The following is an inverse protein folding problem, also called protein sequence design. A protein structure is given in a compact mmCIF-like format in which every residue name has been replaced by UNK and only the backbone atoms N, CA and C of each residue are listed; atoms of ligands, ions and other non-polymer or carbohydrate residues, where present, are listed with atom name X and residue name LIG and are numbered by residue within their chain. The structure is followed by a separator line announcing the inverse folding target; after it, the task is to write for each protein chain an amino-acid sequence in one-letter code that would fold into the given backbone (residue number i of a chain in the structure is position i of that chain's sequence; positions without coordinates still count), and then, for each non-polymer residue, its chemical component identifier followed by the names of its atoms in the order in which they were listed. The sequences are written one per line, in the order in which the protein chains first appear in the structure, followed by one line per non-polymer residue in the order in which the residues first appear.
data_IF_461071401923
#
_entry.id   IF_461071401923
#
_cell.length_a   1.000
_cell.length_b   1.000
_cell.length_c   1.000
_cell.angle_alpha   90.00
_cell.angle_beta   90.00
_cell.angle_gamma   90.00
#
_symmetry.space_group_name_H-M   'P 1'
#
loop_
_entity.id
_entity.type
_entity.pdbx_description
1 polymer ?
#
# COMPACT_ATOMS: atom_id res chain seq x y z
N UNK A 1 -10.78 4.52 -25.17
CA UNK A 1 -9.68 3.69 -23.91
C UNK A 1 -8.18 4.18 -23.34
N UNK A 2 -7.26 4.81 -24.91
CA UNK A 2 -6.85 4.64 -24.75
C UNK A 2 -5.93 6.12 -24.17
N UNK A 3 -7.00 7.59 -23.36
CA UNK A 3 -6.83 8.26 -22.74
C UNK A 3 -6.41 7.39 -21.26
N UNK A 4 -6.77 6.72 -21.19
CA UNK A 4 -6.40 6.45 -19.80
C UNK A 4 -4.80 5.23 -19.41
N UNK A 5 -4.76 5.54 -20.46
CA UNK A 5 -3.36 4.44 -20.67
C UNK A 5 -2.19 5.49 -20.63
N UNK A 6 -2.40 6.47 -21.33
CA UNK A 6 -1.35 7.69 -21.40
C UNK A 6 -1.39 8.88 -20.41
N UNK A 7 -2.38 8.83 -18.82
CA UNK A 7 -2.50 9.42 -18.44
C UNK A 7 -1.14 9.04 -17.15
N UNK A 8 -0.24 10.17 -17.28
CA UNK A 8 0.89 10.68 -16.38
C UNK A 8 0.53 11.08 -15.36
N UNK A 9 1.25 10.39 -14.19
CA UNK A 9 1.12 10.72 -12.51
C UNK A 9 0.48 11.95 -12.20
N UNK A 10 1.15 13.05 -13.14
CA UNK A 10 1.22 14.38 -12.82
C UNK A 10 -0.65 14.60 -13.07
N UNK A 11 -1.20 14.21 -13.94
CA UNK A 11 -2.70 14.16 -14.57
C UNK A 11 -3.70 13.59 -13.74
N UNK A 12 -3.18 12.00 -13.18
CA UNK A 12 -4.49 11.03 -12.47
C UNK A 12 -4.69 11.50 -11.22
N UNK A 13 -3.43 12.58 -10.43
CA UNK A 13 -3.25 13.36 -8.96
C UNK A 13 -4.66 13.99 -9.53
N UNK A 14 -4.98 14.90 -9.99
CA UNK A 14 -5.52 15.95 -9.99
C UNK A 14 -6.86 15.52 -10.01
N UNK A 15 -6.59 14.28 -11.31
CA UNK A 15 -8.14 13.60 -11.38
C UNK A 15 -9.05 12.96 -10.32
N UNK A 16 -8.11 12.40 -9.66
CA UNK A 16 -8.58 12.03 -8.81
C UNK A 16 -9.20 12.68 -7.81
N UNK A 17 -8.46 13.87 -7.30
CA UNK A 17 -8.80 14.58 -6.42
C UNK A 17 -10.11 15.90 -6.76
N UNK A 18 -9.79 15.81 -8.47
CA UNK A 18 -11.73 16.46 -8.68
C UNK A 18 -12.88 15.68 -8.58
N UNK A 19 -12.65 14.61 -8.84
CA UNK A 19 -13.89 13.61 -9.02
C UNK A 19 -14.10 13.21 -7.71
N UNK A 20 -13.14 13.07 -6.57
CA UNK A 20 -13.36 12.87 -5.21
C UNK A 20 -14.02 14.67 -4.05
N UNK A 21 -13.62 15.43 -5.02
CA UNK A 21 -14.31 17.24 -4.82
C UNK A 21 -16.09 16.81 -5.21
N UNK A 22 -16.04 16.24 -6.33
CA UNK A 22 -17.31 16.36 -7.10
C UNK A 22 -17.97 15.29 -6.49
N UNK A 23 -17.56 14.16 -6.38
CA UNK A 23 -18.24 13.20 -4.99
C UNK A 23 -18.97 13.34 -3.86
N UNK A 24 -17.35 14.67 -3.12
CA UNK A 24 -17.74 15.35 -1.92
C UNK A 24 -18.92 16.62 -2.09
N UNK A 25 -18.84 16.66 -2.87
CA UNK A 25 -20.12 17.92 -3.75
C UNK A 25 -21.61 17.64 -3.89
N UNK A 26 -21.32 16.09 -4.62
CA UNK A 26 -22.68 15.28 -4.63
C UNK A 26 -22.97 14.85 -3.21
N UNK A 27 -22.41 14.36 -2.67
CA UNK A 27 -22.68 13.89 -1.05
C UNK A 27 -23.19 15.27 -0.77
N UNK A 28 -22.79 16.49 -0.46
CA UNK A 28 -22.98 17.52 -0.08
C UNK A 28 -24.50 18.08 -0.36
N UNK A 29 -24.86 18.18 -1.57
CA UNK A 29 -26.07 18.29 -2.81
C UNK A 29 -27.10 17.18 -1.80
N UNK A 30 -26.81 15.46 -1.90
CA UNK A 30 -27.64 14.70 -1.42
C UNK A 30 -28.05 15.33 -0.12
N UNK A 31 -27.18 15.77 0.85
CA UNK A 31 -27.21 16.31 2.46
C UNK A 31 -28.43 17.27 2.27
N UNK A 32 -28.54 18.64 1.20
CA UNK A 32 -29.28 19.09 1.00
C UNK A 32 -30.48 19.26 1.12
N UNK A 33 -31.07 17.51 -0.05
CA UNK A 33 -32.44 17.15 -0.61
C UNK A 33 -32.97 16.77 0.52
N UNK A 34 -32.17 15.89 1.48
CA UNK A 34 -32.87 15.11 2.54
C UNK A 34 -32.25 14.90 4.12
N UNK A 35 -32.64 16.16 4.61
CA UNK A 35 -32.60 16.97 5.95
C UNK A 35 -33.21 16.05 6.54
N UNK A 36 -33.53 14.92 6.72
CA UNK A 36 -34.60 13.69 7.47
C UNK A 36 -34.44 12.42 7.30
N UNK A 37 -33.52 12.12 6.48
CA UNK A 37 -33.44 10.38 6.30
C UNK A 37 -32.43 10.20 7.78
N UNK A 38 -33.00 9.30 8.48
CA UNK A 38 -32.73 8.53 9.41
C UNK A 38 -33.15 9.37 10.83
N UNK A 39 -33.98 10.50 11.22
CA UNK A 39 -34.49 10.74 12.07
C UNK A 39 -35.69 9.94 12.96
N UNK A 40 -36.11 8.91 11.68
CA UNK A 40 -37.46 8.01 12.15
C UNK A 40 -37.00 7.05 12.25
N UNK A 41 -35.57 6.48 12.44
CA UNK A 41 -35.33 4.98 12.75
C UNK A 41 -35.14 5.51 15.19
N UNK A 42 -35.77 3.89 15.41
CA UNK A 42 -35.84 4.07 16.53
C UNK A 42 -34.61 3.19 17.27
N UNK A 43 -34.75 3.92 18.53
CA UNK A 43 -32.85 3.64 19.42
C UNK A 43 -32.42 2.83 18.98
N UNK A 44 -32.85 0.94 19.24
CA UNK A 44 -32.24 -0.24 18.73
C UNK A 44 -31.21 0.37 17.01
N UNK A 45 -31.77 0.32 16.40
CA UNK A 45 -31.42 1.02 15.14
C UNK A 45 -30.26 1.51 15.12
N UNK A 46 -30.64 2.75 15.73
CA UNK A 46 -29.28 3.98 15.43
C UNK A 46 -28.17 3.27 16.35
N UNK A 47 -28.64 2.52 17.89
CA UNK A 47 -27.34 2.10 18.04
C UNK A 47 -26.59 0.89 17.37
N UNK A 48 -26.97 0.03 16.61
CA UNK A 48 -26.47 -1.12 15.63
C UNK A 48 -25.92 -0.23 14.16
N UNK A 49 -26.45 0.51 13.87
CA UNK A 49 -25.44 1.74 13.25
C UNK A 49 -24.45 2.21 13.54
N UNK A 50 -24.72 2.90 14.60
CA UNK A 50 -23.20 3.51 15.33
C UNK A 50 -22.37 2.06 15.60
N UNK A 51 -22.39 0.80 16.89
CA UNK A 51 -21.67 0.07 16.44
C UNK A 51 -21.29 -0.82 15.14
N UNK A 52 -22.07 -1.01 14.04
CA UNK A 52 -21.41 -0.98 12.80
C UNK A 52 -20.05 -0.26 12.18
N UNK A 53 -20.36 0.97 11.98
CA UNK A 53 -19.67 2.16 11.90
C UNK A 53 -18.22 2.08 12.80
N UNK A 54 -18.15 1.49 14.12
CA UNK A 54 -17.05 1.64 14.88
C UNK A 54 -16.45 0.45 14.87
N UNK A 55 -16.88 -0.86 14.19
CA UNK A 55 -16.35 -2.04 13.75
C UNK A 55 -15.68 -2.49 12.30
N UNK A 56 -16.62 -1.81 11.59
CA UNK A 56 -15.39 -0.95 10.27
C UNK A 56 -14.49 -0.52 10.42
N UNK A 57 -14.75 0.79 10.87
CA UNK A 57 -13.66 1.82 11.00
C UNK A 57 -12.74 1.04 12.06
N UNK A 58 -12.88 0.13 12.64
CA UNK A 58 -11.74 -0.16 13.52
C UNK A 58 -11.15 -1.45 12.95
N UNK A 59 -12.06 -2.37 11.86
CA UNK A 59 -11.16 -2.74 11.02
C UNK A 59 -10.34 -2.15 9.69
N UNK A 60 -10.99 -1.02 8.97
CA UNK A 60 -9.94 -0.39 8.22
C UNK A 60 -8.68 0.30 8.94
N UNK A 61 -8.94 0.75 9.99
CA UNK A 61 -7.47 1.52 10.95
C UNK A 61 -6.63 0.28 11.14
N UNK A 62 -6.97 -1.16 11.60
CA UNK A 62 -5.81 -2.09 11.71
C UNK A 62 -5.64 -2.46 10.53
N UNK A 63 -6.40 -2.94 9.30
CA UNK A 63 -5.96 -3.30 8.14
C UNK A 63 -4.52 -2.27 7.64
N UNK A 64 -4.80 -0.31 7.78
CA UNK A 64 -3.98 0.54 8.07
C UNK A 64 -2.66 0.35 8.53
N UNK A 65 -2.75 0.12 9.68
CA UNK A 65 -1.24 -0.27 10.67
C UNK A 65 -0.41 -1.06 10.56
N UNK A 66 -1.49 -2.31 9.72
CA UNK A 66 -0.52 -3.44 9.51
C UNK A 66 0.38 -3.27 8.39
N UNK A 67 -0.37 -2.23 7.33
CA UNK A 67 0.72 -1.98 6.50
C UNK A 67 1.65 -1.37 6.61
N UNK A 68 1.32 -0.47 7.55
CA UNK A 68 2.69 0.59 8.16
C UNK A 68 3.91 0.10 8.40
N UNK A 69 3.05 -1.46 9.02
CA UNK A 69 4.18 -1.98 10.58
C UNK A 69 5.43 -2.27 9.81
N UNK A 70 4.72 -2.91 8.34
CA UNK A 70 5.79 -3.63 7.43
C UNK A 70 6.32 -2.69 6.06
N UNK A 71 7.51 -2.37 6.76
CA UNK A 71 8.03 -1.62 6.07
C UNK A 71 8.35 -2.08 4.09
N UNK A 72 8.44 -3.24 3.78
CA UNK A 72 8.38 -4.01 2.53
C UNK A 72 7.11 -3.80 2.02
N UNK A 73 6.16 -3.75 2.61
CA UNK A 73 4.94 -4.17 1.93
C UNK A 73 4.67 -3.01 0.98
N UNK A 74 3.82 -3.65 -0.12
CA UNK A 74 3.74 -3.03 -0.98
C UNK A 74 2.27 -3.56 -1.86
N UNK A 75 1.71 -2.92 -2.50
CA UNK A 75 0.11 -3.54 -3.63
C UNK A 75 0.60 -4.09 -4.32
N UNK A 76 2.19 -4.15 -5.27
CA UNK A 76 2.10 -4.63 -6.25
C UNK A 76 1.73 -6.38 -6.96
N UNK A 77 1.84 -7.05 -5.72
CA UNK A 77 1.66 -8.32 -5.77
C UNK A 77 0.12 -8.67 -5.97
N UNK A 78 -0.78 -7.98 -5.57
CA UNK A 78 -2.06 -7.80 -5.51
C UNK A 78 -2.58 -7.23 -6.87
N UNK A 79 -1.81 -6.03 -7.31
CA UNK A 79 -2.51 -5.58 -8.20
C UNK A 79 -1.60 -6.19 -9.67
N UNK A 80 -0.98 -6.88 -9.46
CA UNK A 80 0.13 -7.87 -10.79
C UNK A 80 -1.22 -9.38 -10.80
N UNK A 81 -1.62 -9.86 -9.63
CA UNK A 81 -2.13 -10.61 -9.51
C UNK A 81 -3.81 -10.47 -10.17
N UNK A 82 -4.00 -9.22 -10.24
CA UNK A 82 -5.51 -8.66 -10.83
C UNK A 82 -6.22 -9.23 -11.83
N UNK A 83 -7.17 -10.06 -11.76
CA UNK A 83 -8.21 -10.50 -13.16
C UNK A 83 -9.50 -10.10 -13.64
N UNK A 84 -10.22 -10.12 -14.43
CA UNK A 84 -11.35 -9.86 -14.84
C UNK A 84 -10.76 -8.78 -15.40
N UNK A 85 -11.91 -7.46 -16.00
CA UNK A 85 -11.75 -6.38 -17.32
C UNK A 85 -10.95 -5.75 -16.91
N UNK A 86 -10.50 -5.10 -15.28
CA UNK A 86 -9.55 -4.02 -15.19
C UNK A 86 -8.38 -4.36 -14.93
N UNK A 87 -7.94 -5.92 -14.88
CA UNK A 87 -6.92 -6.21 -14.79
C UNK A 87 -5.26 -6.01 -15.14
N UNK A 88 -5.47 -5.38 -16.89
CA UNK A 88 -4.22 -4.39 -17.40
C UNK A 88 -4.75 -3.08 -16.94
N UNK A 89 -5.35 -2.13 -16.46
CA UNK A 89 -5.13 -1.34 -15.42
C UNK A 89 -4.56 -1.77 -14.10
N UNK A 90 -4.83 -2.34 -13.45
CA UNK A 90 -4.22 -2.68 -12.36
C UNK A 90 -2.74 -3.14 -12.53
N UNK A 91 -2.54 -3.87 -13.23
CA UNK A 91 -1.16 -4.43 -13.86
C UNK A 91 -0.58 -3.20 -14.23
N UNK A 92 -0.73 -2.15 -15.11
CA UNK A 92 -0.07 -1.07 -15.43
C UNK A 92 0.33 -0.25 -14.36
N UNK A 93 -0.22 -0.21 -13.24
CA UNK A 93 -0.24 0.70 -11.85
C UNK A 93 0.88 0.14 -11.21
N UNK A 94 0.82 -1.81 -10.95
CA UNK A 94 1.79 -2.36 -10.16
C UNK A 94 2.89 -2.22 -11.09
N UNK A 95 3.45 -1.81 -12.63
CA UNK A 95 4.70 -1.87 -12.90
C UNK A 95 5.14 -3.32 -13.15
N UNK A 96 6.69 -3.60 -12.72
CA UNK A 96 7.24 -4.72 -12.25
C UNK A 96 8.41 -4.09 -11.37
N UNK A 97 8.27 -4.19 -10.36
CA UNK A 97 10.01 -3.84 -9.46
C UNK A 97 10.42 -4.69 -9.65
N UNK A 98 10.65 -6.08 -9.53
CA UNK A 98 12.08 -6.66 -10.42
C UNK A 98 12.30 -6.45 -11.35
N UNK A 99 11.55 -6.26 -12.17
CA UNK A 99 12.91 -5.75 -13.64
C UNK A 99 12.71 -4.42 -13.08
N UNK A 100 12.25 -3.32 -13.14
CA UNK A 100 12.88 -2.09 -12.44
C UNK A 100 14.13 -1.94 -12.16
N UNK A 101 14.55 -3.36 -10.75
CA UNK A 101 15.69 -3.03 -10.21
C UNK A 101 16.61 -3.33 -11.04
N UNK A 102 16.72 -4.33 -12.19
CA UNK A 102 17.73 -4.77 -12.77
C UNK A 102 17.58 -4.06 -14.30
N UNK A 103 16.66 -3.83 -14.79
CA UNK A 103 16.88 -2.70 -16.17
C UNK A 103 17.81 -1.25 -15.97
N UNK A 104 19.01 -1.70 -16.81
CA UNK A 104 19.83 -0.65 -17.00
C UNK A 104 19.25 0.28 -18.06
N UNK A 105 19.16 1.61 -17.79
CA UNK A 105 19.06 2.67 -18.53
C UNK A 105 20.21 3.24 -18.93
N UNK A 106 20.71 4.02 -20.17
CA UNK A 106 21.67 5.32 -20.25
C UNK A 106 22.89 4.62 -19.52
N UNK A 107 23.21 3.46 -19.61
CA UNK A 107 24.41 2.67 -18.50
C UNK A 107 24.61 3.34 -17.21
N UNK A 108 23.29 3.83 -16.68
CA UNK A 108 23.89 3.92 -15.34
C UNK A 108 22.59 2.87 -14.10
N UNK A 109 23.18 2.86 -13.28
CA UNK A 109 22.03 2.08 -12.49
C UNK A 109 21.02 2.07 -12.25
N UNK A 110 19.96 1.16 -12.47
CA UNK A 110 18.37 0.96 -12.17
C UNK A 110 18.35 1.97 -11.35
N UNK A 111 17.17 2.95 -11.48
CA UNK A 111 16.79 4.17 -10.41
C UNK A 111 16.52 3.63 -9.05
N UNK A 112 15.64 2.19 -9.45
CA UNK A 112 15.11 2.00 -8.01
C UNK A 112 15.94 1.12 -7.20
N UNK A 113 17.07 0.63 -7.91
CA UNK A 113 18.34 -0.20 -7.41
C UNK A 113 18.80 1.04 -6.28
N UNK A 114 19.29 2.29 -7.03
CA UNK A 114 20.08 3.15 -6.86
C UNK A 114 19.08 4.17 -5.27
N UNK A 115 18.22 3.86 -5.45
CA UNK A 115 17.36 4.66 -4.16
C UNK A 115 17.56 3.42 -2.92
N UNK A 116 17.03 2.25 -2.90
CA UNK A 116 16.96 0.96 -2.44
C UNK A 116 18.81 1.30 -1.44
N UNK A 117 19.62 1.24 -2.30
CA UNK A 117 21.06 1.52 -2.13
C UNK A 117 21.40 2.47 -1.27
N UNK A 118 21.08 4.00 -1.81
CA UNK A 118 21.05 4.96 -1.16
C UNK A 118 20.32 5.28 0.49
N UNK A 119 18.88 4.54 0.29
CA UNK A 119 18.18 4.23 1.83
C UNK A 119 18.95 3.63 2.67
N UNK A 120 19.62 2.64 2.22
CA UNK A 120 20.26 1.59 3.38
C UNK A 120 21.78 2.62 3.52
N UNK A 121 22.69 2.63 2.84
CA UNK A 121 23.87 3.69 3.16
C UNK A 121 23.50 4.77 4.08
N UNK A 122 22.19 5.50 4.11
CA UNK A 122 21.68 6.50 4.64
C UNK A 122 21.98 6.46 6.05
N UNK A 123 21.29 4.63 6.50
CA UNK A 123 20.83 3.90 7.43
C UNK A 123 22.22 3.51 8.07
N UNK A 124 23.21 3.14 7.12
CA UNK A 124 23.99 2.72 7.81
C UNK A 124 24.95 3.39 8.46
N UNK A 125 25.56 4.51 7.64
CA UNK A 125 25.98 5.90 8.03
C UNK A 125 25.68 6.34 9.52
N UNK A 126 24.24 6.11 9.81
CA UNK A 126 23.48 6.47 10.76
C UNK A 126 23.58 5.61 12.07
N UNK A 127 23.85 4.34 11.98
CA UNK A 127 23.56 3.16 12.71
C UNK A 127 25.28 3.21 13.04
N UNK A 128 26.08 3.27 12.45
CA UNK A 128 27.17 2.71 13.11
C UNK A 128 28.47 3.91 13.24
N UNK A 129 27.42 5.06 13.05
CA UNK A 129 27.98 6.94 13.67
C UNK A 129 29.62 6.56 13.01
N UNK A 130 29.59 6.66 11.76
CA UNK A 130 30.99 6.87 11.08
C UNK A 130 31.41 8.47 11.21
N UNK A 131 33.00 8.33 11.35
CA UNK A 131 33.26 9.44 10.93
C UNK A 131 33.58 9.77 9.77
N UNK A 132 33.98 11.26 9.37
CA UNK A 132 34.18 11.53 8.38
C UNK A 132 35.00 10.61 7.35
N UNK A 133 36.17 10.30 7.71
CA UNK A 133 36.63 9.30 6.71
C UNK A 133 36.40 7.86 7.09
N UNK A 134 35.50 7.10 7.16
CA UNK A 134 34.98 6.16 7.61
C UNK A 134 34.00 6.63 6.44
N UNK A 135 32.86 7.45 6.54
CA UNK A 135 32.19 7.98 5.27
C UNK A 135 32.62 8.20 4.33
N UNK A 136 33.71 8.64 4.02
CA UNK A 136 34.28 8.77 2.68
C UNK A 136 35.06 7.45 2.26
N UNK A 137 35.22 6.27 2.63
CA UNK A 137 35.69 5.18 2.50
C UNK A 137 34.33 4.28 2.10
N UNK A 138 33.38 4.71 2.69
CA UNK A 138 32.12 3.77 2.88
C UNK A 138 31.28 4.28 1.48
N UNK A 139 31.77 5.35 0.76
CA UNK A 139 31.30 6.34 -0.70
C UNK A 139 31.97 5.43 -1.69
N UNK A 140 33.51 5.40 -1.45
CA UNK A 140 34.05 4.92 -2.33
C UNK A 140 33.56 3.65 -2.84
N UNK A 141 33.37 2.55 -1.26
CA UNK A 141 32.55 1.33 -1.61
C UNK A 141 31.02 1.24 -2.35
N UNK A 142 30.58 2.22 -2.36
CA UNK A 142 28.94 2.32 -2.64
C UNK A 142 29.60 2.53 -4.36
N UNK A 143 30.35 3.79 -4.55
CA UNK A 143 30.45 4.28 -6.41
C UNK A 143 30.94 3.27 -6.96
N UNK A 144 31.71 2.30 -6.39
CA UNK A 144 32.53 1.34 -7.33
C UNK A 144 31.69 -0.06 -7.18
N UNK A 145 30.92 -0.16 -6.16
CA UNK A 145 29.49 -1.28 -6.34
C UNK A 145 27.91 -1.16 -7.23
N UNK A 146 28.13 0.52 -7.44
CA UNK A 146 27.27 1.10 -8.63
C UNK A 146 27.53 0.96 -9.85
N UNK A 147 28.72 0.84 -10.29
CA UNK A 147 29.77 0.68 -11.60
C UNK A 147 30.08 -0.96 -11.78
N UNK A 148 30.36 -1.67 -10.75
CA UNK A 148 30.15 -3.22 -10.79
C UNK A 148 28.51 -4.01 -11.46
N UNK A 149 27.45 -2.86 -10.41
CA UNK A 149 26.55 -3.45 -10.89
C UNK A 149 26.07 -3.23 -12.20
N UNK A 150 26.09 -2.39 -12.66
CA UNK A 150 25.67 -1.53 -14.24
C UNK A 150 26.77 -2.74 -15.07
N UNK A 151 27.60 -2.75 -14.59
CA UNK A 151 28.79 -3.71 -15.52
C UNK A 151 28.48 -5.21 -15.48
N UNK A 152 27.54 -6.10 -14.35
CA UNK A 152 27.40 -7.28 -14.05
C UNK A 152 25.79 -7.55 -14.66
N UNK A 153 24.92 -6.29 -14.49
CA UNK A 153 23.43 -6.12 -15.55
C UNK A 153 23.82 -6.55 -16.96
N UNK A 154 25.01 -5.52 -17.69
CA UNK A 154 24.79 -5.88 -18.93
C UNK A 154 25.11 -6.92 -19.95
N UNK A 155 26.84 -7.13 -19.02
CA UNK A 155 27.52 -7.96 -19.72
C UNK A 155 27.29 -9.48 -19.16
N UNK A 156 27.27 -10.04 -17.83
CA UNK A 156 27.50 -11.43 -17.26
C UNK A 156 26.39 -11.95 -17.79
N UNK A 157 26.66 -13.02 -18.08
CA UNK A 157 25.56 -14.05 -18.20
C UNK A 157 25.43 -14.63 -17.49
N UNK A 158 24.05 -15.23 -17.62
CA UNK A 158 23.32 -16.16 -16.37
C UNK A 158 22.61 -17.26 -16.90
N UNK A 159 23.12 -18.28 -16.19
CA UNK A 159 21.82 -19.39 -16.66
C UNK A 159 20.74 -19.21 -15.72
N UNK A 160 19.67 -19.17 -16.76
CA UNK A 160 17.98 -18.81 -16.63
C UNK A 160 17.68 -19.90 -16.66
N UNK A 161 16.75 -20.66 -16.09
CA UNK A 161 15.53 -21.62 -16.50
C UNK A 161 14.36 -21.15 -17.81
N UNK A 162 14.11 -21.64 -18.53
CA UNK A 162 13.60 -20.94 -19.69
C UNK A 162 12.18 -21.78 -19.42
N UNK A 163 11.23 -21.05 -19.81
CA UNK A 163 9.84 -21.84 -19.67
C UNK A 163 10.10 -22.48 -21.14
N UNK A 164 9.83 -23.67 -21.26
CA UNK A 164 9.72 -24.23 -22.77
C UNK A 164 8.23 -24.85 -22.48
N UNK A 165 8.17 -24.42 -23.96
CA UNK A 165 6.15 -25.53 -24.38
C UNK A 165 6.30 -26.20 -24.72
N UNK A 166 7.77 -27.00 -24.49
CA UNK A 166 8.06 -28.08 -24.44
C UNK A 166 8.99 -28.97 -23.50
N UNK A 167 8.26 -30.41 -23.45
CA UNK A 167 8.40 -31.17 -21.98
C UNK A 167 9.31 -31.20 -20.93
N UNK A 168 10.86 -30.20 -21.57
CA UNK A 168 12.34 -30.18 -21.01
C UNK A 168 12.52 -29.18 -20.75
N UNK A 169 12.58 -28.57 -19.61
CA UNK A 169 13.57 -27.03 -19.33
C UNK A 169 14.76 -27.18 -19.73
N UNK A 170 15.12 -26.38 -20.79
CA UNK A 170 15.98 -25.49 -21.22
C UNK A 170 16.96 -24.28 -20.32
N UNK A 171 18.06 -24.62 -19.62
CA UNK A 171 18.66 -23.88 -19.32
C UNK A 171 19.50 -23.17 -20.04
N UNK A 172 19.38 -21.90 -20.65
CA UNK A 172 20.05 -21.22 -21.49
C UNK A 172 20.46 -19.72 -20.83
N UNK A 173 21.68 -19.44 -21.56
CA UNK A 173 22.84 -18.31 -20.80
C UNK A 173 22.17 -16.87 -21.67
N UNK A 174 21.92 -15.87 -20.73
CA UNK A 174 21.04 -14.92 -21.02
C UNK A 174 22.28 -13.56 -20.53
N UNK A 175 22.44 -12.52 -20.88
CA UNK A 175 22.44 -11.38 -20.08
C UNK A 175 20.99 -11.27 -19.32
N UNK A 176 20.89 -10.20 -18.65
CA UNK A 176 20.04 -9.54 -17.98
C UNK A 176 18.94 -9.16 -18.88
N UNK A 177 19.36 -8.07 -20.01
CA UNK A 177 18.33 -7.70 -21.19
C UNK A 177 17.78 -8.56 -21.61
N UNK A 178 18.20 -9.67 -22.64
CA UNK A 178 17.92 -10.43 -23.12
C UNK A 178 16.58 -11.92 -22.04
N UNK A 179 17.34 -11.78 -20.96
CA UNK A 179 16.46 -12.24 -19.43
C UNK A 179 14.84 -11.55 -19.58
N UNK A 180 15.02 -10.38 -19.36
CA UNK A 180 14.18 -9.12 -19.20
C UNK A 180 13.06 -9.67 -20.78
N UNK A 181 13.73 -9.54 -22.40
CA UNK A 181 13.04 -9.51 -23.29
C UNK A 181 12.23 -10.93 -23.08
N UNK A 182 13.09 -12.10 -22.93
CA UNK A 182 12.24 -13.04 -22.96
C UNK A 182 11.37 -12.84 -21.51
N UNK A 183 11.19 -12.67 -20.48
CA UNK A 183 10.07 -12.76 -19.79
C UNK A 183 9.39 -11.90 -20.45
N UNK A 184 9.46 -10.93 -21.06
CA UNK A 184 8.31 -10.14 -21.32
C UNK A 184 7.16 -10.96 -22.29
N UNK A 185 7.89 -11.47 -23.14
CA UNK A 185 7.02 -12.33 -23.96
C UNK A 185 6.53 -13.98 -23.13
N UNK A 186 7.16 -14.07 -21.86
CA UNK A 186 6.01 -15.13 -21.02
C UNK A 186 5.01 -14.55 -20.72
N UNK A 187 4.81 -13.24 -20.46
CA UNK A 187 3.91 -12.59 -19.97
C UNK A 187 2.44 -11.77 -21.14
N UNK A 188 3.55 -11.97 -22.21
CA UNK A 188 2.37 -11.60 -23.18
C UNK A 188 1.78 -13.37 -23.82
N UNK A 189 2.46 -14.39 -23.41
CA UNK A 189 1.69 -16.00 -23.37
C UNK A 189 0.73 -15.51 -22.26
N UNK A 190 0.95 -15.44 -20.97
CA UNK A 190 -0.03 -15.23 -20.16
C UNK A 190 -1.21 -14.39 -20.35
N UNK A 191 -0.91 -13.20 -20.93
CA UNK A 191 -1.85 -12.52 -21.11
C UNK A 191 -3.05 -12.89 -22.40
N UNK A 192 -2.14 -13.56 -23.63
CA UNK A 192 -2.59 -14.55 -24.43
C UNK A 192 -4.05 -15.67 -24.31
N UNK A 193 -3.32 -16.78 -23.01
CA UNK A 193 -4.19 -17.77 -22.35
C UNK A 193 -5.34 -17.11 -21.70
N UNK A 194 -5.35 -16.42 -20.90
CA UNK A 194 -6.10 -15.54 -20.40
C UNK A 194 -7.33 -14.91 -21.24
N UNK A 195 -6.94 -14.09 -22.14
CA UNK A 195 -8.02 -13.28 -23.06
C UNK A 195 -8.83 -15.01 -23.80
N UNK A 196 -8.03 -16.07 -24.57
CA UNK A 196 -8.71 -17.19 -25.27
C UNK A 196 -9.81 -17.37 -24.20
N UNK A 197 -9.00 -17.79 -22.54
CA UNK A 197 -9.76 -18.23 -21.64
C UNK A 197 -11.49 -17.68 -21.48
N UNK A 198 -11.51 -16.55 -21.96
CA UNK A 198 -13.01 -15.82 -21.98
C UNK A 198 -13.87 -16.53 -22.89
N UNK A 199 -13.42 -17.03 -23.57
CA UNK A 199 -13.86 -17.70 -25.28
C UNK A 199 -14.20 -18.88 -24.96
N UNK A 200 -13.58 -19.62 -23.90
CA UNK A 200 -13.56 -21.11 -23.81
C UNK A 200 -13.68 -21.49 -22.60
N UNK A 201 -14.99 -22.04 -22.33
CA UNK A 201 -15.17 -22.69 -20.99
C UNK A 201 -14.54 -24.30 -20.70
N UNK A 202 -13.44 -24.56 -19.46
CA UNK A 202 -12.75 -25.63 -19.13
C UNK A 202 -11.30 -25.89 -18.71
N UNK A 203 -11.30 -27.19 -17.49
CA UNK A 203 -10.55 -26.99 -16.90
C UNK A 203 -9.21 -27.14 -17.68
N UNK A 204 -9.11 -27.73 -19.05
CA UNK A 204 -8.12 -27.60 -19.99
C UNK A 204 -7.27 -26.13 -20.04
N UNK A 205 -8.09 -25.21 -20.25
CA UNK A 205 -7.77 -23.45 -20.65
C UNK A 205 -6.92 -23.13 -19.01
N UNK A 206 -7.90 -23.40 -17.85
CA UNK A 206 -7.33 -23.27 -16.77
C UNK A 206 -6.07 -23.87 -16.10
N UNK A 207 -5.48 -25.23 -16.23
CA UNK A 207 -4.62 -25.94 -16.42
C UNK A 207 -3.50 -25.10 -17.73
N UNK A 208 -3.78 -24.57 -18.15
CA UNK A 208 -2.52 -23.51 -19.19
C UNK A 208 -2.20 -22.43 -18.73
N UNK A 209 -3.27 -21.80 -17.80
CA UNK A 209 -3.39 -20.50 -17.56
C UNK A 209 -2.37 -20.63 -16.53
N UNK A 210 -2.78 -21.47 -15.01
CA UNK A 210 -1.96 -21.99 -14.29
C UNK A 210 -0.57 -22.47 -14.55
N UNK A 211 0.00 -22.98 -15.23
CA UNK A 211 1.31 -23.42 -16.06
C UNK A 211 1.59 -21.99 -16.44
N UNK A 212 1.24 -21.42 -17.54
CA UNK A 212 2.10 -19.97 -17.81
C UNK A 212 2.07 -19.19 -16.42
N UNK A 213 1.33 -18.86 -15.86
CA UNK A 213 1.61 -18.05 -14.50
C UNK A 213 2.42 -18.14 -13.87
N UNK A 214 2.71 -19.74 -13.66
CA UNK A 214 3.60 -20.33 -12.84
C UNK A 214 4.97 -20.47 -13.33
N UNK A 215 5.15 -20.70 -15.08
CA UNK A 215 6.50 -20.28 -15.51
C UNK A 215 7.26 -18.41 -15.18
N UNK A 216 6.12 -18.19 -15.88
CA UNK A 216 6.60 -16.30 -15.73
C UNK A 216 6.77 -15.71 -13.90
N UNK A 217 6.00 -16.44 -13.37
CA UNK A 217 6.74 -16.22 -11.60
C UNK A 217 8.10 -16.89 -11.42
N UNK A 218 8.38 -18.10 -11.87
CA UNK A 218 9.76 -18.78 -11.60
C UNK A 218 10.42 -17.61 -12.48
N UNK A 219 10.78 -17.65 -13.55
CA UNK A 219 11.46 -16.45 -14.32
C UNK A 219 11.51 -15.12 -13.57
N UNK A 220 10.24 -14.35 -13.44
CA UNK A 220 10.19 -13.36 -12.20
C UNK A 220 11.45 -13.79 -10.81
N UNK A 221 11.25 -14.73 -10.20
CA UNK A 221 12.06 -15.14 -9.08
C UNK A 221 13.57 -15.02 -9.50
N UNK A 222 13.98 -15.92 -10.60
CA UNK A 222 15.31 -15.57 -10.89
C UNK A 222 15.90 -14.15 -11.24
N UNK A 223 15.35 -13.03 -11.68
CA UNK A 223 15.66 -11.99 -11.99
C UNK A 223 15.28 -11.36 -10.51
N UNK A 224 14.53 -11.62 -9.52
CA UNK A 224 14.99 -11.24 -8.38
C UNK A 224 15.91 -11.51 -7.90
N UNK A 225 16.55 -13.02 -7.96
CA UNK A 225 17.59 -13.33 -7.34
C UNK A 225 19.01 -12.78 -7.57
N UNK A 226 19.37 -12.06 -8.79
CA UNK A 226 19.78 -11.04 -9.78
C UNK A 226 19.76 -10.06 -8.86
N UNK A 227 18.70 -9.12 -8.57
CA UNK A 227 19.22 -7.88 -7.92
C UNK A 227 19.18 -8.03 -6.24
N UNK A 228 18.51 -9.29 -5.66
CA UNK A 228 19.11 -9.68 -4.43
C UNK A 228 21.11 -9.71 -4.24
N UNK A 229 20.80 -10.18 -5.02
CA UNK A 229 22.29 -10.78 -4.94
C UNK A 229 23.34 -9.63 -5.28
N UNK A 230 22.95 -8.71 -5.86
CA UNK A 230 23.47 -7.22 -6.36
C UNK A 230 23.54 -6.52 -5.08
N UNK A 231 22.29 -6.27 -4.18
CA UNK A 231 22.23 -5.58 -2.62
C UNK A 231 23.36 -6.30 -1.94
N UNK A 232 23.20 -7.69 -1.98
CA UNK A 232 23.92 -8.93 -0.74
C UNK A 232 25.46 -8.26 -1.15
N UNK A 233 25.94 -8.24 -2.24
CA UNK A 233 27.37 -7.54 -2.50
C UNK A 233 27.67 -6.52 -1.93
N UNK A 234 26.80 -5.46 -1.88
CA UNK A 234 27.30 -3.93 -1.46
C UNK A 234 27.09 -4.00 0.10
N UNK A 235 26.30 -4.78 0.59
CA UNK A 235 26.17 -5.50 2.01
C UNK A 235 27.64 -5.78 2.91
N UNK A 236 28.08 -6.96 2.14
CA UNK A 236 29.31 -7.51 2.25
C UNK A 236 30.34 -6.25 1.71
N UNK A 237 30.48 -5.85 1.22
CA UNK A 237 31.63 -4.48 0.79
C UNK A 237 31.30 -3.77 1.70
N UNK A 238 30.74 -3.21 2.22
CA UNK A 238 30.52 -2.49 3.75
C UNK A 238 30.85 -3.17 4.99
N UNK A 239 30.86 -4.10 4.83
CA UNK A 239 31.53 -5.30 6.18
C UNK A 239 32.57 -4.27 6.39
N UNK A 240 33.53 -3.92 6.06
CA UNK A 240 34.93 -3.91 6.56
C UNK A 240 34.99 -2.51 7.18
N UNK A 241 34.33 -1.54 6.62
CA UNK A 241 33.77 -0.06 7.18
C UNK A 241 33.19 -0.70 8.26
N UNK A 242 32.17 -0.97 8.57
CA UNK A 242 31.32 -1.53 9.41
C UNK A 242 32.24 -2.10 11.23
N UNK A 243 33.17 -3.00 10.51
CA UNK A 243 33.97 -3.86 11.10
C UNK A 243 35.08 -2.54 11.64
N UNK A 244 35.85 -1.85 11.37
CA UNK A 244 36.31 -0.77 11.69
C UNK A 244 35.97 0.23 12.17
N UNK A 245 34.65 0.72 11.80
CA UNK A 245 33.63 1.36 12.91
C UNK A 245 33.37 1.16 14.55
N UNK A 246 32.84 -0.26 14.37
CA UNK A 246 32.59 -0.91 15.69
C UNK A 246 33.74 -1.38 16.39
N UNK A 247 35.33 -1.16 16.26
CA UNK A 247 36.42 -1.74 16.60
C UNK A 247 36.68 -0.40 17.13
N UNK A 248 36.56 1.23 16.38
CA UNK A 248 37.14 2.26 16.83
C UNK A 248 35.92 2.57 18.52
N UNK A 249 34.50 2.39 18.26
CA UNK A 249 33.58 2.70 18.76
C UNK A 249 33.70 1.65 20.17
N UNK A 250 34.14 0.46 20.14
CA UNK A 250 35.14 -0.56 21.21
C UNK A 250 36.13 -0.02 21.82
N UNK A 251 37.13 0.70 21.32
CA UNK A 251 38.42 1.18 21.81
C UNK A 251 38.34 2.47 22.78
N UNK A 252 36.96 3.17 22.09
CA UNK A 252 36.36 4.30 22.58
C UNK A 252 35.28 4.23 24.00
N UNK A 253 35.03 2.63 24.38
CA UNK A 253 34.14 2.73 25.07
C UNK A 253 35.14 2.26 26.05
N UNK A 254 35.61 1.31 25.99
CA UNK A 254 37.37 0.35 26.92
C UNK A 254 38.12 2.03 27.54
N UNK A 255 38.43 2.82 26.74
CA UNK A 255 38.92 3.98 27.27
C UNK A 255 38.18 4.48 28.62
N UNK A 256 36.50 5.03 28.14
CA UNK A 256 35.89 5.48 28.84
C UNK A 256 35.40 4.17 30.20
N UNK A 257 35.20 3.17 29.99
CA UNK A 257 36.01 2.76 31.56
C UNK A 257 36.72 2.73 31.93
N UNK A 258 38.13 2.72 31.61
CA UNK A 258 39.37 2.71 32.29
C UNK A 258 39.35 4.41 33.29
N UNK A 259 38.78 5.49 32.36
CA UNK A 259 38.35 7.11 32.92
C UNK A 259 37.56 6.95 33.81
N UNK A 260 36.54 6.26 34.02
CA UNK A 260 35.34 6.12 34.87
C UNK A 260 35.81 5.93 36.54
N UNK A 261 35.36 7.23 37.09
CA UNK A 261 35.23 7.15 38.39
C UNK A 261 34.17 6.15 39.41
N UNK A 262 33.15 6.28 39.13
CA UNK A 262 32.12 5.58 39.81
C UNK A 262 31.57 4.20 39.11
N UNK A 263 31.09 3.08 40.07
CA UNK A 263 30.95 1.55 39.28
C UNK A 263 29.77 1.81 38.63
N UNK A 264 29.09 2.84 38.49
CA UNK A 264 27.97 2.70 37.37
C UNK A 264 28.44 3.11 36.68
N UNK A 265 29.23 4.33 36.13
CA UNK A 265 30.15 4.62 34.92
C UNK A 265 30.26 3.44 34.51
N UNK A 266 31.11 2.45 34.92
CA UNK A 266 31.94 1.11 34.74
C UNK A 266 30.95 0.44 34.16
N UNK A 267 30.04 -0.03 34.80
CA UNK A 267 28.95 -0.53 34.49
C UNK A 267 27.95 -0.38 33.23
N UNK A 268 27.88 0.81 32.92
CA UNK A 268 27.45 1.30 31.63
C UNK A 268 28.55 1.30 30.32
N UNK A 269 29.86 1.61 30.85
CA UNK A 269 30.76 1.38 29.63
C UNK A 269 31.38 -0.02 29.61
N UNK A 270 30.66 -0.95 30.15
CA UNK A 270 30.82 -2.80 30.07
C UNK A 270 29.83 -3.37 29.53
N UNK A 271 28.70 -2.71 29.86
CA UNK A 271 27.53 -2.46 29.16
C UNK A 271 27.39 -2.40 27.68
N UNK A 272 28.17 -1.12 27.33
CA UNK A 272 27.91 -0.80 26.02
C UNK A 272 29.09 -1.94 25.08
N UNK A 273 30.52 -1.94 26.18
CA UNK A 273 31.30 -3.14 25.36
C UNK A 273 30.71 -4.20 24.47
N UNK A 274 29.69 -4.77 25.46
CA UNK A 274 29.10 -6.04 25.45
C UNK A 274 28.42 -5.60 24.37
N UNK A 275 27.67 -4.68 24.24
CA UNK A 275 26.43 -4.49 23.03
C UNK A 275 27.01 -3.94 21.60
N UNK A 276 28.52 -3.24 21.59
CA UNK A 276 29.55 -3.27 20.71
C UNK A 276 29.59 -4.66 19.68
N UNK A 277 30.34 -5.69 20.81
CA UNK A 277 30.87 -6.71 20.30
C UNK A 277 29.65 -8.34 20.09
N UNK A 278 28.30 -7.73 20.46
CA UNK A 278 27.66 -8.19 20.05
C UNK A 278 27.43 -7.83 18.58
N UNK A 279 27.03 -6.75 18.52
CA UNK A 279 26.66 -6.50 16.80
C UNK A 279 27.29 -6.81 15.89
N UNK A 280 28.99 -6.55 16.70
CA UNK A 280 29.85 -7.05 15.18
C UNK A 280 29.91 -8.31 15.07
N UNK A 281 29.61 -9.62 15.98
CA UNK A 281 29.28 -10.81 15.38
C UNK A 281 28.34 -10.98 14.68
N UNK A 282 26.96 -10.53 15.40
CA UNK A 282 25.46 -10.51 15.11
C UNK A 282 24.85 -9.11 14.10
N UNK A 283 25.56 -8.63 12.97
CA UNK A 283 24.60 -7.50 12.51
C UNK A 283 23.37 -6.99 13.10
N UNK A 284 22.28 -6.31 13.26
CA UNK A 284 20.95 -5.98 13.73
C UNK A 284 20.65 -4.88 12.52
N UNK A 285 21.80 -4.68 11.59
CA UNK A 285 20.80 -3.66 10.68
C UNK A 285 20.29 -4.74 9.83
N UNK A 286 18.97 -4.61 9.03
CA UNK A 286 17.91 -5.30 8.67
C UNK A 286 18.52 -5.27 6.53
N UNK A 287 18.55 -6.37 6.48
CA UNK A 287 18.88 -6.49 4.90
C UNK A 287 18.25 -5.39 3.66
N UNK A 288 17.24 -5.46 4.31
CA UNK A 288 16.30 -4.04 3.43
C UNK A 288 15.87 -3.03 4.41
N UNK A 289 16.44 -2.07 3.70
CA UNK A 289 16.10 -0.35 4.11
C UNK A 289 15.22 -0.18 3.17
N UNK A 290 13.56 0.20 3.15
CA UNK A 290 12.59 1.18 2.58
C UNK A 290 13.34 2.13 2.13
N UNK A 291 13.00 2.83 1.21
CA UNK A 291 13.84 3.95 0.15
C UNK A 291 13.02 5.13 1.63
N UNK A 292 14.00 6.11 1.72
CA UNK A 292 12.51 7.13 2.97
C UNK A 292 11.18 7.61 1.32
N UNK A 293 10.29 7.12 2.42
CA UNK A 293 8.85 8.07 1.13
C UNK A 293 9.05 9.42 1.72
N UNK A 294 10.27 10.07 1.32
CA UNK A 294 10.03 11.35 1.26
C UNK A 294 8.65 12.20 0.58
N UNK A 295 8.04 12.69 1.71
CA UNK A 295 7.18 13.38 1.37
C UNK A 295 7.75 14.67 0.95
N UNK A 296 8.05 14.62 -0.31
CA UNK A 296 8.70 15.64 -1.42
C UNK A 296 6.88 15.91 -2.02
N UNK A 297 6.56 17.01 -1.60
CA UNK A 297 5.63 17.86 -2.08
C UNK A 297 5.64 17.84 -3.35
N UNK A 298 6.46 16.90 -4.02
CA UNK A 298 6.64 16.75 -5.62
C UNK A 298 6.25 15.55 -5.99
N UNK A 299 4.35 15.37 -6.10
CA UNK A 299 4.61 14.04 -7.15
C UNK A 299 4.58 13.52 -7.84
N UNK A 300 5.48 14.32 -8.44
CA UNK A 300 5.96 13.74 -9.79
C UNK A 300 7.74 13.00 -9.92
N UNK A 301 8.11 12.59 -8.87
CA UNK A 301 9.09 11.92 -8.60
C UNK A 301 8.60 10.18 -8.08
N UNK A 302 7.31 10.57 -8.01
CA UNK A 302 7.08 9.25 -7.54
C UNK A 302 6.08 8.18 -8.50
N UNK A 303 6.71 6.56 -8.41
CA UNK A 303 5.89 5.51 -9.41
C UNK A 303 4.80 5.63 -9.38
N UNK A 304 4.02 4.81 -10.22
CA UNK A 304 2.20 5.05 -9.83
C UNK A 304 1.89 4.00 -8.49
N UNK A 305 2.99 3.19 -8.80
CA UNK A 305 2.58 1.95 -7.51
C UNK A 305 2.86 2.74 -6.30
N UNK A 306 3.95 3.88 -5.96
CA UNK A 306 4.02 4.18 -4.17
C UNK A 306 3.12 5.49 -4.05
N UNK A 307 2.88 6.11 -4.79
CA UNK A 307 1.35 6.45 -5.23
C UNK A 307 0.14 5.68 -4.56
N UNK A 308 -0.37 4.65 -5.19
CA UNK A 308 -1.13 3.97 -4.91
C UNK A 308 -0.75 3.11 -3.28
N UNK A 309 0.45 2.69 -3.00
CA UNK A 309 0.98 2.35 -1.69
C UNK A 309 0.52 3.57 -0.60
N UNK A 310 1.03 4.62 -0.88
CA UNK A 310 0.87 5.81 -0.05
C UNK A 310 -1.13 5.86 0.19
N UNK A 311 -1.47 5.87 -0.80
CA UNK A 311 -2.90 6.32 -0.96
C UNK A 311 -3.70 5.59 0.17
N UNK A 312 -3.33 3.76 -0.19
CA UNK A 312 -3.61 3.09 0.30
C UNK A 312 -3.36 3.22 1.96
N UNK A 313 -2.14 3.12 2.62
CA UNK A 313 -2.09 2.72 3.71
C UNK A 313 -2.65 4.24 4.50
N UNK A 314 -2.45 5.69 3.72
CA UNK A 314 -2.94 6.76 4.65
C UNK A 314 -4.70 6.41 4.51
N UNK A 315 -5.29 6.47 3.60
CA UNK A 315 -7.03 6.50 3.29
C UNK A 315 -7.38 5.55 4.40
N UNK A 316 -6.89 4.08 4.27
CA UNK A 316 -7.39 3.44 5.38
C UNK A 316 -6.80 3.62 6.46
N UNK A 317 -6.09 3.76 7.43
CA UNK A 317 -6.25 4.65 8.78
C UNK A 317 -6.89 5.72 8.70
N UNK A 318 -6.69 6.60 8.05
CA UNK A 318 -7.27 8.03 8.12
C UNK A 318 -9.17 8.05 8.35
N UNK A 319 -9.31 7.32 7.19
CA UNK A 319 -10.79 7.01 7.45
C UNK A 319 -11.70 6.31 8.30
N UNK A 320 -10.51 5.13 8.19
CA UNK A 320 -11.14 4.00 9.69
C UNK A 320 -11.02 5.44 11.42
N UNK A 321 -9.92 5.53 11.11
CA UNK A 321 -10.34 6.77 12.78
C UNK A 321 -11.06 7.30 12.86
N UNK A 322 -11.83 8.33 11.88
CA UNK A 322 -12.98 9.25 11.22
C UNK A 322 -13.90 8.52 11.65
N UNK A 323 -14.27 7.33 10.55
CA UNK A 323 -15.41 5.94 11.21
C UNK A 323 -15.27 6.33 12.65
N UNK A 324 -14.27 5.82 13.29
CA UNK A 324 -14.40 5.51 14.91
C UNK A 324 -14.95 6.45 15.61
N UNK A 325 -14.61 7.68 15.64
CA UNK A 325 -14.90 8.99 16.28
C UNK A 325 -15.79 9.76 15.88
N UNK A 326 -16.31 9.38 14.45
CA UNK A 326 -17.51 9.93 14.16
C UNK A 326 -17.70 11.46 13.03
N UNK A 327 -16.17 11.56 12.55
CA UNK A 327 -15.64 12.56 12.44
C UNK A 327 -15.78 12.41 10.58
N UNK A 328 -16.23 13.84 9.93
CA UNK A 328 -16.65 13.64 8.99
C UNK A 328 -16.73 11.97 8.34
N UNK A 329 -18.16 11.30 9.14
CA UNK A 329 -18.66 10.08 8.84
C UNK A 329 -18.70 9.32 7.38
N UNK A 330 -19.69 10.14 6.78
CA UNK A 330 -20.38 10.20 5.77
C UNK A 330 -19.11 10.02 4.12
N UNK A 331 -17.97 10.61 4.60
CA UNK A 331 -16.62 10.77 4.15
C UNK A 331 -16.39 9.68 3.63
N UNK A 332 -16.08 9.92 5.45
CA UNK A 332 -15.07 8.70 5.49
C UNK A 332 -15.52 7.07 5.11
N UNK A 333 -17.38 6.94 5.26
CA UNK A 333 -17.63 6.12 4.80
C UNK A 333 -17.74 5.53 3.09
N UNK A 334 -17.51 6.96 2.43
CA UNK A 334 -17.38 6.45 1.09
C UNK A 334 -16.03 6.54 0.51
N UNK A 335 -15.00 7.02 1.19
CA UNK A 335 -13.90 6.68 1.13
C UNK A 335 -13.52 5.48 1.44
N UNK A 336 -13.73 4.79 2.38
CA UNK A 336 -13.52 3.15 2.61
C UNK A 336 -14.20 2.53 1.46
N UNK A 337 -15.31 3.08 1.01
CA UNK A 337 -16.18 2.18 0.44
C UNK A 337 -15.68 2.21 -1.36
N UNK A 338 -14.52 3.29 -1.75
CA UNK A 338 -13.97 3.13 -2.50
C UNK A 338 -12.72 2.76 -2.61
N UNK A 339 -12.16 2.42 -1.73
CA UNK A 339 -11.20 1.97 -1.39
C UNK A 339 -10.95 0.03 -1.37
N UNK A 340 -12.19 -0.39 -0.75
CA UNK A 340 -12.71 -1.48 -0.91
C UNK A 340 -13.29 -2.04 -2.24
N UNK A 341 -14.07 -1.61 -2.76
CA UNK A 341 -14.27 -1.50 -4.32
C UNK A 341 -13.09 -1.16 -5.35
N UNK A 342 -12.31 -0.65 -5.14
CA UNK A 342 -10.86 -0.79 -5.77
C UNK A 342 -10.32 -2.40 -5.81
N UNK A 343 -9.85 -3.03 -4.58
CA UNK A 343 -9.72 -4.15 -3.97
C UNK A 343 -11.02 -5.24 -4.66
N UNK A 344 -12.11 -5.47 -4.54
CA UNK A 344 -12.86 -5.98 -4.80
C UNK A 344 -13.01 -6.46 -6.78
N UNK A 345 -12.64 -5.29 -7.18
CA UNK A 345 -12.67 -4.91 -8.78
C UNK A 345 -11.37 -5.55 -8.89
N UNK A 346 -10.21 -5.63 -8.85
CA UNK A 346 -8.97 -5.68 -9.24
C UNK A 346 -9.21 -7.73 -9.11
N UNK A 347 -10.02 -8.29 -7.73
CA UNK A 347 -9.66 -9.40 -7.98
C UNK A 347 -11.98 -10.12 -7.47
N UNK A 348 -12.46 -9.78 -8.47
CA UNK A 348 -13.88 -10.38 -8.71
C UNK A 348 -13.88 -11.72 -8.48
N UNK A 349 -15.10 -12.04 -7.94
CA UNK A 349 -15.11 -13.15 -7.55
C UNK A 349 -16.10 -14.05 -8.55
N UNK A 350 -15.58 -13.79 -9.97
CA UNK A 350 -16.41 -14.31 -11.38
C UNK A 350 -16.77 -15.46 -11.41
N UNK A 351 -17.69 -16.15 -12.14
CA UNK A 351 -18.04 -17.27 -12.45
C UNK A 351 -16.96 -18.02 -13.35
N UNK A 352 -16.51 -19.32 -12.95
CA UNK A 352 -15.30 -19.80 -13.72
C UNK A 352 -13.98 -19.30 -13.63
N UNK A 353 -13.31 -18.18 -12.61
CA UNK A 353 -11.94 -18.03 -12.13
C UNK A 353 -11.57 -18.66 -11.02
N UNK A 354 -10.24 -19.20 -11.54
CA UNK A 354 -9.62 -19.87 -9.85
C UNK A 354 -9.79 -18.27 -8.72
N UNK A 355 -10.30 -18.61 -7.37
CA UNK A 355 -10.40 -18.03 -6.32
C UNK A 355 -8.77 -17.91 -5.86
N UNK A 356 -8.38 -17.16 -5.58
CA UNK A 356 -7.06 -16.87 -4.85
C UNK A 356 -7.10 -18.52 -3.52
N UNK A 357 -6.06 -19.12 -3.77
CA UNK A 357 -5.52 -19.80 -2.40
C UNK A 357 -6.01 -19.27 -0.80
N UNK A 358 -6.01 -18.29 -0.54
CA UNK A 358 -6.61 -17.73 0.69
C UNK A 358 -7.86 -17.27 0.68
N UNK A 359 -8.65 -17.41 -0.37
CA UNK A 359 -9.76 -16.55 -0.38
C UNK A 359 -11.19 -17.40 0.38
N UNK A 360 -11.43 -16.87 1.35
CA UNK A 360 -12.90 -17.11 2.43
C UNK A 360 -13.95 -16.62 2.02
N UNK A 361 -14.74 -17.35 1.74
CA UNK A 361 -16.57 -16.82 1.54
C UNK A 361 -16.45 -15.77 0.61
N UNK A 362 -16.32 -16.21 -1.02
CA UNK A 362 -16.49 -16.06 -2.15
C UNK A 362 -17.52 -16.71 -3.10
N UNK A 363 -18.59 -15.94 -2.65
CA UNK A 363 -19.82 -16.89 -3.51
C UNK A 363 -20.35 -15.77 -4.83
N UNK A 364 -19.71 -16.64 -5.53
CA UNK A 364 -20.59 -15.91 -6.99
C UNK A 364 -20.97 -14.53 -6.87
N UNK A 365 -20.12 -13.66 -7.33
CA UNK A 365 -19.64 -12.01 -7.46
C UNK A 365 -20.00 -11.64 -5.71
N UNK A 366 -19.98 -12.36 -5.06
CA UNK A 366 -20.52 -11.81 -3.28
C UNK A 366 -19.21 -12.61 -2.62
N UNK A 367 -18.72 -11.40 -1.61
CA UNK A 367 -17.50 -12.22 -0.89
C UNK A 367 -17.83 -11.02 0.01
N UNK A 368 -16.95 -10.95 1.01
CA UNK A 368 -16.71 -9.80 2.15
C UNK A 368 -16.56 -8.43 1.59
N UNK A 369 -15.84 -8.14 0.80
CA UNK A 369 -15.16 -6.63 0.01
C UNK A 369 -16.65 -6.45 -0.37
N UNK A 370 -17.55 -7.14 -1.38
CA UNK A 370 -18.95 -6.11 -1.37
C UNK A 370 -19.62 -5.72 -0.18
N UNK A 371 -19.59 -7.35 0.45
CA UNK A 371 -20.33 -6.92 1.75
C UNK A 371 -20.16 -5.91 2.51
N UNK A 372 -19.12 -4.88 2.53
CA UNK A 372 -18.01 -4.40 3.28
C UNK A 372 -18.69 -2.81 2.57
N UNK A 373 -18.46 -2.80 1.23
CA UNK A 373 -19.08 -1.73 0.47
C UNK A 373 -20.44 -1.53 0.71
N UNK A 374 -21.45 -2.39 0.55
CA UNK A 374 -22.50 -2.35 1.41
C UNK A 374 -23.09 -1.56 1.77
N UNK A 375 -22.60 -2.21 3.00
CA UNK A 375 -22.69 -1.56 4.25
C UNK A 375 -21.99 -0.11 4.80
N UNK A 376 -20.73 0.37 4.06
CA UNK A 376 -19.97 1.70 4.06
C UNK A 376 -20.81 2.53 3.20
N UNK A 377 -21.76 2.17 2.24
CA UNK A 377 -22.54 2.76 1.27
C UNK A 377 -24.00 3.54 2.36
N UNK A 378 -24.09 2.33 2.53
CA UNK A 378 -25.57 2.37 4.01
C UNK A 378 -25.20 3.27 5.07
N UNK A 379 -23.89 3.43 5.53
CA UNK A 379 -23.11 4.33 6.52
C UNK A 379 -22.96 5.98 5.88
N UNK A 380 -22.71 5.57 4.74
CA UNK A 380 -22.84 7.12 3.94
C UNK A 380 -23.95 7.52 4.10
N UNK A 381 -24.96 7.42 3.75
CA UNK A 381 -26.55 7.87 3.24
C UNK A 381 -27.04 8.44 4.51
N UNK A 382 -26.70 7.49 6.00
CA UNK A 382 -27.29 7.71 7.31
C UNK A 382 -26.17 8.55 8.32
N UNK A 383 -26.84 9.55 8.80
CA UNK A 383 -25.78 10.70 9.69
C UNK A 383 -25.39 10.04 10.93
N UNK A 384 -24.66 8.47 11.07
CA UNK A 384 -24.41 8.16 12.41
C UNK A 384 -23.41 9.01 13.33
N UNK A 385 -22.88 10.01 12.58
CA UNK A 385 -21.45 10.78 13.32
C UNK A 385 -22.25 12.07 14.07
N UNK A 386 -23.26 11.96 13.63
CA UNK A 386 -24.24 13.43 14.58
C UNK A 386 -24.99 12.54 15.58
N UNK A 387 -25.49 11.18 15.87
CA UNK A 387 -26.11 10.57 16.81
C UNK A 387 -24.88 10.61 17.82
N UNK A 388 -23.78 9.95 17.59
CA UNK A 388 -22.49 9.49 18.44
C UNK A 388 -21.40 9.73 18.03
N UNK A 389 -20.84 11.10 18.09
CA UNK A 389 -19.87 11.79 17.29
C UNK A 389 -19.01 12.74 16.98
N UNK A 390 -18.27 13.44 16.80
CA UNK A 390 -17.61 14.50 16.35
C UNK A 390 -18.23 15.29 15.67
N UNK A 391 -18.97 14.71 14.65
CA UNK A 391 -20.07 15.84 13.48
C UNK A 391 -20.81 15.92 14.29
N UNK A 392 -21.57 15.38 15.42
CA UNK A 392 -22.70 16.01 16.15
C UNK A 392 -21.51 17.67 16.95
N UNK A 393 -20.71 17.66 17.48
CA UNK A 393 -20.07 18.77 18.32
C UNK A 393 -19.76 20.01 17.09
N UNK A 394 -19.33 19.08 15.59
CA UNK A 394 -18.61 20.45 14.37
C UNK A 394 -19.90 21.37 14.45
N UNK A 395 -21.32 20.64 14.22
CA UNK A 395 -22.43 21.32 14.13
C UNK A 395 -22.70 22.60 14.99
N UNK A 396 -22.16 22.30 16.09
CA UNK A 396 -22.56 23.17 17.41
C UNK A 396 -21.77 24.64 16.76
N UNK A 397 -20.52 24.84 16.45
CA UNK A 397 -19.47 25.20 16.20
C UNK A 397 -20.16 26.12 14.69
N UNK A 398 -20.57 25.33 13.70
CA UNK A 398 -20.78 25.87 12.00
C UNK A 398 -21.55 27.01 12.11
N UNK A 399 -21.25 28.46 12.18
CA UNK A 399 -21.80 29.27 12.08
C UNK A 399 -22.55 29.36 10.60
N UNK A 400 -22.45 28.55 9.49
CA UNK A 400 -23.48 28.16 8.67
C UNK A 400 -24.70 27.47 8.79
N UNK A 401 -24.75 26.79 9.91
CA UNK A 401 -25.69 26.05 9.90
C UNK A 401 -26.84 26.86 11.00
N UNK A 402 -26.43 27.74 12.12
CA UNK A 402 -27.38 28.48 12.40
C UNK A 402 -28.02 29.91 11.41
N UNK A 403 -27.28 29.68 10.09
CA UNK A 403 -28.23 30.48 8.87
C UNK A 403 -29.56 29.75 8.36
N UNK A 404 -29.35 28.57 8.03
CA UNK A 404 -30.34 27.54 7.52
C UNK A 404 -31.31 27.46 8.48
N UNK A 405 -32.09 28.60 9.51
CA UNK A 405 -33.08 28.37 10.03
C UNK A 405 -33.84 27.33 9.91
N UNK A 406 -33.68 26.01 10.52
CA UNK A 406 -34.40 25.07 10.58
C UNK A 406 -35.81 25.90 12.28
N UNK A 407 -36.24 26.31 11.48
CA UNK A 407 -38.01 26.93 12.67
C UNK A 407 -38.23 25.53 12.84
N UNK A 408 -38.23 25.73 14.56
CA UNK A 408 -39.11 24.16 14.99
C UNK A 408 -40.12 24.47 14.44
N UNK A 409 -40.52 23.34 14.12
CA UNK A 409 -42.03 22.83 13.59
C UNK A 409 -42.59 23.56 15.19
N UNK A 410 -43.41 24.83 13.96
CA UNK A 410 -44.30 25.26 15.38
C UNK A 410 -45.21 24.09 16.20
N UNK A 411 -45.39 23.95 17.24
CA UNK A 411 -46.00 23.07 17.87
C UNK A 411 -47.57 22.98 17.41
N UNK A 412 -48.01 21.73 16.67
CA UNK A 412 -48.95 21.30 16.30
C UNK A 412 -49.83 22.18 17.27
N UNK A 413 -50.88 23.06 16.94
CA UNK A 413 -51.68 23.77 17.83
C UNK A 413 -53.02 22.51 18.04
N UNK A 414 -52.90 21.94 19.28
CA UNK A 414 -54.06 21.18 18.93
C UNK A 414 -54.90 21.33 18.81
N UNK A 415 -55.41 20.53 17.91
CA UNK A 415 -56.82 20.62 16.91
C UNK A 415 -57.76 20.97 18.17
N UNK A 416 -58.66 21.82 17.42
CA UNK A 416 -59.84 22.04 18.46
C UNK A 416 -60.82 21.00 18.23
N UNK A 417 -61.15 20.26 18.80
CA UNK A 417 -62.26 19.23 19.39
C UNK A 417 -63.75 20.04 19.47
N UNK A 418 -64.23 20.38 17.80
CA UNK A 418 -65.55 21.44 17.46
C UNK A 418 -66.46 19.98 18.27
N UNK A 419 -66.74 19.90 19.22
CA UNK A 419 -67.65 19.53 19.80
C UNK A 419 -69.11 19.94 19.22
N UNK A 420 -70.01 18.76 18.54
CA UNK A 420 -71.07 19.39 17.58
C UNK A 420 -71.93 19.95 19.16
N UNK A 421 -72.60 20.97 17.97
CA UNK A 421 -73.60 21.37 19.09
C UNK A 421 -74.47 20.86 18.91
N UNK A 422 -75.29 19.98 19.99
CA UNK A 422 -76.64 19.73 19.85
C UNK A 422 -77.38 20.90 19.76
N UNK A 423 -78.67 20.96 18.83
CA UNK A 423 -79.45 21.75 18.47
C UNK A 423 -80.42 21.03 19.07
N UNK A 424 -81.38 21.93 20.63
CA UNK A 424 -82.41 21.68 20.63
C UNK A 424 -83.96 21.33 20.22
N UNK A 425 -84.44 20.63 19.96
CA UNK A 425 -85.78 20.22 19.50
C UNK A 425 -86.89 21.40 19.59
#
# INVERSE_FOLDING_TARGET
MDFLKNLRPEVALPICLGVGAVLWLLSLLMIRRHPRSGDNLNTPARLFLVALRIAIGWHLTVEGIEKFKNPSWTSEGYLRESYGPFADHFRTIAGDRVVERVTVEDGKIPTLLDREWKAYFDRFVGTYHLTVDEQKAAVEVLDQRKSDAVTKLTTTVWPAPVASTLTTPEVRNYTVPEYIAHYQKTLEEVRRVENERVSVEGKKAWDALKKAKADANKERAELKKIGDGLSAGLRTALGDVRTKALDRQIKDARKSYDDAKTDEQKAQAESQISALEYEKKNPTMPDYVAPPTHITWHPGTWTTLEGADWIMKHALVISGVCLIVGLFSRLSALVGAVLIALIYVAMMPLPNWPLPAQSEGNYLYVNKNLIEILALLCLMCIPTGRWVGLDGILRIFNPFAWRSGEREPEPERPKEVVFPVRRPD
#
